data_IF_800424777436
#
_entry.id   IF_800424777436
#
_cell.length_a   1.000
_cell.length_b   1.000
_cell.length_c   1.000
_cell.angle_alpha   90.00
_cell.angle_beta   90.00
_cell.angle_gamma   90.00
#
_symmetry.space_group_name_H-M   'P 1'
#
loop_
_entity.id
_entity.type
_entity.pdbx_description
1 polymer ?
#
# COMPACT_ATOMS: atom_id res chain seq x y z
N UNK A 1 9.01 -84.51 -13.19
CA UNK A 1 8.01 -84.68 -14.44
C UNK A 1 7.46 -83.22 -13.75
N UNK A 2 7.25 -82.14 -14.39
CA UNK A 2 6.11 -80.85 -14.58
C UNK A 2 6.38 -80.08 -13.13
N UNK A 3 5.64 -78.75 -13.84
CA UNK A 3 5.88 -78.11 -14.47
C UNK A 3 5.85 -76.57 -13.87
N UNK A 4 6.52 -75.65 -14.42
CA UNK A 4 5.90 -73.94 -14.39
C UNK A 4 5.03 -73.70 -14.55
N UNK A 5 4.34 -72.09 -13.42
CA UNK A 5 3.51 -71.79 -14.30
C UNK A 5 4.18 -70.17 -13.45
N UNK A 6 4.29 -68.97 -14.29
CA UNK A 6 4.51 -67.77 -14.40
C UNK A 6 3.58 -67.41 -13.54
N UNK A 7 2.98 -65.65 -13.30
CA UNK A 7 2.37 -64.42 -13.17
C UNK A 7 3.10 -63.26 -12.68
N UNK A 8 3.64 -63.00 -13.65
CA UNK A 8 3.10 -61.37 -14.26
C UNK A 8 2.45 -60.59 -13.27
N UNK A 9 3.03 -59.96 -12.57
CA UNK A 9 2.23 -58.87 -12.15
C UNK A 9 2.98 -56.88 -12.21
N UNK A 10 2.10 -56.20 -13.05
CA UNK A 10 2.64 -55.67 -13.76
C UNK A 10 3.02 -53.98 -14.00
N UNK A 11 4.26 -53.56 -14.46
CA UNK A 11 4.35 -52.59 -13.99
C UNK A 11 3.58 -51.10 -14.33
N UNK A 12 2.98 -50.45 -13.36
CA UNK A 12 2.24 -49.80 -13.15
C UNK A 12 2.82 -48.07 -13.26
N UNK A 13 3.03 -48.00 -14.05
CA UNK A 13 3.58 -46.92 -14.74
C UNK A 13 2.81 -45.34 -14.97
N UNK A 14 3.09 -44.95 -13.57
CA UNK A 14 2.51 -43.35 -13.60
C UNK A 14 2.78 -42.43 -14.26
N UNK A 15 2.16 -42.02 -15.31
CA UNK A 15 2.64 -40.73 -15.95
C UNK A 15 2.80 -39.41 -14.99
N UNK A 16 4.19 -39.69 -14.92
CA UNK A 16 4.29 -38.40 -14.55
C UNK A 16 3.76 -37.00 -14.97
N UNK A 17 2.91 -36.50 -14.72
CA UNK A 17 2.27 -35.15 -15.30
C UNK A 17 3.35 -33.81 -14.62
N UNK A 18 4.08 -33.30 -15.35
CA UNK A 18 4.70 -31.70 -14.89
C UNK A 18 3.81 -30.60 -15.29
N UNK A 19 3.21 -30.40 -14.36
CA UNK A 19 2.48 -29.42 -14.36
C UNK A 19 3.16 -28.02 -15.01
N UNK A 20 3.64 -27.66 -15.88
CA UNK A 20 4.43 -26.90 -15.66
C UNK A 20 3.46 -25.58 -15.52
N UNK A 21 3.43 -25.03 -14.19
CA UNK A 21 2.88 -24.27 -13.55
C UNK A 21 3.57 -22.48 -14.56
N UNK A 22 2.95 -22.05 -15.24
CA UNK A 22 2.64 -20.78 -15.68
C UNK A 22 3.40 -20.01 -14.10
N UNK A 23 4.05 -19.46 -14.11
CA UNK A 23 4.73 -18.54 -13.40
C UNK A 23 4.13 -17.06 -13.85
N UNK A 24 2.74 -16.46 -13.37
CA UNK A 24 2.41 -15.59 -13.75
C UNK A 24 3.31 -14.23 -13.06
N UNK A 25 3.22 -13.56 -13.86
CA UNK A 25 4.16 -12.21 -12.96
C UNK A 25 3.56 -11.84 -11.79
N UNK A 26 4.32 -11.73 -10.50
CA UNK A 26 3.61 -10.75 -9.34
C UNK A 26 3.37 -9.50 -9.82
N UNK A 27 1.91 -8.97 -9.94
CA UNK A 27 1.88 -7.70 -10.50
C UNK A 27 1.96 -7.16 -8.53
N UNK A 28 2.40 -5.65 -8.50
CA UNK A 28 2.66 -5.58 -7.34
C UNK A 28 1.42 -4.92 -7.43
N UNK A 29 0.47 -5.46 -6.56
CA UNK A 29 -0.88 -4.59 -5.69
C UNK A 29 -0.83 -3.45 -5.71
N UNK A 30 -1.92 -2.73 -6.21
CA UNK A 30 -1.74 -1.65 -5.60
C UNK A 30 -2.26 -1.30 -4.46
N UNK A 31 -2.37 -0.52 -3.21
CA UNK A 31 -2.31 -0.85 -1.98
C UNK A 31 -3.25 0.30 -1.39
N UNK A 32 -4.83 -0.34 -0.98
CA UNK A 32 -5.32 0.50 -0.47
C UNK A 32 -5.77 0.88 1.08
N UNK A 33 -4.84 2.29 1.54
CA UNK A 33 -5.78 1.92 2.96
C UNK A 33 -6.81 3.27 2.99
N UNK A 34 -7.03 3.48 4.46
CA UNK A 34 -8.18 4.00 5.31
C UNK A 34 -7.24 4.40 6.28
N UNK A 35 -7.33 5.39 6.68
CA UNK A 35 -6.51 6.47 7.96
C UNK A 35 -7.43 5.84 8.87
N UNK A 36 -6.77 5.43 9.81
CA UNK A 36 -7.49 5.43 11.45
C UNK A 36 -7.19 6.58 12.56
N UNK A 37 -8.46 6.50 12.87
CA UNK A 37 -8.40 8.02 14.08
C UNK A 37 -6.95 7.42 15.41
N UNK A 38 -6.30 8.28 15.79
CA UNK A 38 -5.02 8.40 16.57
C UNK A 38 -5.09 9.73 17.61
N UNK A 39 -4.83 9.41 19.28
CA UNK A 39 -4.96 9.83 20.25
C UNK A 39 -3.52 10.52 20.74
N UNK A 40 -2.65 9.86 19.53
CA UNK A 40 -1.02 10.25 19.84
C UNK A 40 -0.56 10.76 18.71
N UNK A 41 0.18 11.89 18.60
CA UNK A 41 0.86 12.34 17.36
C UNK A 41 2.38 12.34 17.91
N UNK A 42 3.21 11.71 16.01
CA UNK A 42 4.37 11.47 15.61
C UNK A 42 5.71 12.54 16.14
N UNK A 43 6.61 12.03 16.39
CA UNK A 43 7.58 13.17 16.49
C UNK A 43 7.89 14.32 15.78
N UNK A 44 8.94 15.23 15.19
CA UNK A 44 9.29 16.23 14.56
C UNK A 44 9.75 15.85 13.25
N UNK A 45 10.26 13.98 13.22
CA UNK A 45 10.94 13.51 12.32
C UNK A 45 10.11 13.53 10.65
N UNK A 46 8.96 14.10 10.69
CA UNK A 46 7.91 14.00 9.67
C UNK A 46 8.27 14.70 8.72
N UNK A 47 8.30 14.81 7.17
CA UNK A 47 8.01 15.38 6.28
C UNK A 47 6.71 15.99 5.71
N UNK A 48 6.28 16.67 6.02
CA UNK A 48 5.11 17.29 5.64
C UNK A 48 5.05 18.27 4.76
N UNK A 49 3.54 18.42 3.58
CA UNK A 49 3.16 18.95 3.15
C UNK A 49 1.64 19.82 3.53
N UNK A 50 1.58 20.88 3.27
CA UNK A 50 0.01 21.80 3.72
C UNK A 50 -0.40 22.42 2.98
N UNK A 51 -1.55 22.39 2.92
CA UNK A 51 -2.33 23.61 1.63
C UNK A 51 -3.55 23.52 3.12
N UNK A 52 -4.61 24.59 2.58
CA UNK A 52 -5.69 24.90 2.92
C UNK A 52 -6.64 24.28 3.31
N UNK A 53 -6.96 23.04 2.81
CA UNK A 53 -7.73 21.57 2.33
C UNK A 53 -7.05 21.28 3.12
N UNK A 54 -6.06 19.97 2.81
CA UNK A 54 -5.43 19.26 3.56
C UNK A 54 -3.76 19.57 3.84
N UNK A 55 -3.92 18.71 5.01
CA UNK A 55 -2.36 18.76 5.47
C UNK A 55 -1.70 17.09 5.44
N UNK A 56 -0.68 16.77 4.92
CA UNK A 56 -0.44 15.16 5.22
C UNK A 56 1.24 15.22 5.26
N UNK A 57 1.32 14.26 6.12
CA UNK A 57 3.34 13.93 6.16
C UNK A 57 3.44 12.62 5.98
N UNK A 58 4.96 12.11 5.41
CA UNK A 58 5.59 10.85 5.55
C UNK A 58 6.43 10.83 6.99
N UNK A 59 6.22 9.74 7.49
CA UNK A 59 7.55 9.82 8.71
C UNK A 59 8.36 8.94 8.06
N UNK A 60 9.90 9.04 8.64
CA UNK A 60 10.96 8.56 7.93
C UNK A 60 10.90 6.73 8.74
N UNK A 61 11.23 7.11 9.99
CA UNK A 61 11.40 6.04 11.04
C UNK A 61 10.07 5.60 11.34
N UNK A 62 9.05 6.05 11.20
CA UNK A 62 7.84 5.64 11.35
C UNK A 62 6.89 5.16 10.43
N UNK A 63 6.36 4.00 9.98
CA UNK A 63 6.02 3.73 8.93
C UNK A 63 4.52 3.98 8.70
N UNK A 64 4.40 5.42 8.83
CA UNK A 64 3.41 5.86 8.76
C UNK A 64 3.44 7.19 7.61
N UNK A 65 1.69 7.20 7.62
CA UNK A 65 1.01 8.44 6.50
C UNK A 65 0.39 9.28 7.29
N UNK A 66 0.25 10.22 7.93
CA UNK A 66 -0.28 11.41 8.49
C UNK A 66 -1.01 12.09 7.46
N UNK A 67 -2.45 12.23 8.09
CA UNK A 67 -3.59 12.85 7.48
C UNK A 67 -4.23 13.94 7.74
N UNK A 68 -4.44 15.23 7.69
CA UNK A 68 -5.49 15.72 8.17
C UNK A 68 -6.19 16.71 7.38
N UNK A 69 -7.38 16.74 7.19
CA UNK A 69 -8.79 17.33 6.42
C UNK A 69 -8.83 18.78 7.73
N UNK A 70 -8.44 20.05 6.92
CA UNK A 70 -8.18 20.82 7.76
C UNK A 70 -9.68 21.83 7.43
N UNK A 71 -10.70 21.44 6.76
CA UNK A 71 -11.89 22.14 6.33
C UNK A 71 -13.42 20.93 6.88
N UNK A 72 -14.22 21.43 7.24
CA UNK A 72 -15.48 21.07 7.19
C UNK A 72 -16.28 21.23 6.03
N UNK A 73 -15.99 20.54 5.19
CA UNK A 73 -17.11 20.55 3.84
C UNK A 73 -17.49 19.53 3.27
N UNK A 74 -17.24 18.30 4.44
CA UNK A 74 -17.79 16.94 3.93
C UNK A 74 -16.99 16.13 3.20
N UNK A 75 -16.25 16.54 2.64
CA UNK A 75 -14.82 15.80 1.83
C UNK A 75 -13.97 15.25 2.01
N UNK A 76 -13.79 13.58 1.82
CA UNK A 76 -12.39 13.07 1.98
C UNK A 76 -11.17 13.66 1.65
N UNK A 77 -10.19 13.35 2.18
CA UNK A 77 -9.12 13.72 1.86
C UNK A 77 -7.88 12.62 1.78
N UNK A 78 -6.47 12.44 1.15
CA UNK A 78 -5.88 11.29 0.18
C UNK A 78 -4.51 11.45 0.04
N UNK A 79 -3.68 11.22 0.55
CA UNK A 79 -2.13 10.94 0.27
C UNK A 79 -2.23 9.78 -0.93
N UNK A 80 -1.31 10.13 -2.21
CA UNK A 80 -1.38 8.92 -3.54
C UNK A 80 0.55 8.83 -2.96
N UNK A 81 0.90 7.69 -3.38
CA UNK A 81 2.52 7.66 -3.21
C UNK A 81 2.58 6.61 -4.04
N UNK A 82 3.63 6.59 -4.12
CA UNK A 82 4.60 5.05 -4.84
C UNK A 82 6.34 5.29 -4.36
N UNK A 83 6.61 3.65 -4.29
CA UNK A 83 8.02 3.52 -3.66
C UNK A 83 9.04 4.14 -5.48
N UNK A 84 9.68 5.04 -5.48
CA UNK A 84 10.20 5.17 -6.58
C UNK A 84 11.74 3.80 -6.31
N UNK A 85 12.22 3.18 -5.88
CA UNK A 85 12.95 2.69 -5.44
C UNK A 85 12.74 0.91 -5.33
N UNK A 86 10.91 0.89 -5.43
CA UNK A 86 10.28 -0.34 -5.13
C UNK A 86 9.50 -0.87 -6.61
N UNK A 87 8.58 -1.55 -6.09
CA UNK A 87 7.40 -1.47 -7.04
C UNK A 87 5.88 -1.24 -6.06
N UNK A 88 6.14 -0.69 -5.17
CA UNK A 88 4.89 -0.19 -4.31
C UNK A 88 4.49 0.82 -4.63
N UNK A 89 2.76 0.68 -4.67
CA UNK A 89 1.97 2.17 -5.10
C UNK A 89 0.76 2.08 -4.21
N UNK A 90 0.30 2.94 -4.01
CA UNK A 90 -1.12 3.26 -2.87
C UNK A 90 -1.52 4.23 -2.91
N UNK A 91 -2.80 4.33 -2.40
CA UNK A 91 -2.86 5.30 -1.36
C UNK A 91 -3.58 5.22 -0.04
N UNK A 92 -3.25 5.84 0.87
CA UNK A 92 -4.02 6.49 2.04
C UNK A 92 -4.97 7.42 2.05
N UNK A 93 -6.53 7.37 2.44
CA UNK A 93 -7.75 8.09 2.44
C UNK A 93 -8.36 8.15 3.94
N UNK A 94 -8.04 9.34 4.05
CA UNK A 94 -9.26 9.79 5.55
C UNK A 94 -10.82 10.27 5.13
N UNK A 95 -11.24 9.80 5.61
CA UNK A 95 -13.24 9.24 5.82
C UNK A 95 -13.66 9.99 7.29
N UNK A 96 -12.86 10.20 8.22
CA UNK A 96 -12.81 10.47 9.25
C UNK A 96 -13.96 11.74 9.17
N UNK A 97 -13.02 12.90 8.60
CA UNK A 97 -12.86 14.53 8.08
C UNK A 97 -12.44 15.17 9.35
N UNK A 98 -12.46 16.51 9.18
CA UNK A 98 -12.20 17.55 9.80
C UNK A 98 -12.60 17.46 11.45
N UNK A 99 -13.20 16.52 11.56
CA UNK A 99 -13.62 16.27 13.49
C UNK A 99 -12.12 15.60 14.19
N UNK A 100 -11.53 15.06 12.97
CA UNK A 100 -10.21 14.72 13.68
C UNK A 100 -9.10 15.53 13.71
N UNK A 101 -8.24 15.50 14.30
CA UNK A 101 -6.69 16.62 14.27
C UNK A 101 -5.86 15.61 12.95
N UNK A 102 -5.55 14.44 13.68
CA UNK A 102 -4.49 13.74 12.61
C UNK A 102 -5.28 12.62 12.65
N UNK A 103 -5.31 11.75 11.45
CA UNK A 103 -5.75 10.51 11.16
C UNK A 103 -4.00 9.77 10.26
N UNK A 104 -4.23 8.36 10.29
CA UNK A 104 -2.98 7.68 10.09
C UNK A 104 -3.31 6.38 9.34
N UNK A 105 -3.06 6.31 8.35
CA UNK A 105 -2.16 4.92 8.03
C UNK A 105 -1.02 4.42 8.30
N UNK A 106 -1.09 3.13 8.80
CA UNK A 106 0.34 2.10 8.87
C UNK A 106 0.54 1.75 7.58
N UNK A 107 2.39 1.94 7.48
CA UNK A 107 2.92 1.30 6.65
C UNK A 107 3.60 0.25 6.71
N UNK A 108 4.73 0.04 6.06
CA UNK A 108 5.66 -1.26 6.37
C UNK A 108 7.07 -0.89 5.41
N UNK A 109 7.46 1.02 5.25
CA UNK A 109 8.17 0.93 4.47
C UNK A 109 9.82 0.02 4.57
N UNK A 110 10.19 0.32 3.20
CA UNK A 110 11.88 -0.07 3.26
C UNK A 110 12.50 1.10 3.50
N UNK A 111 13.23 0.73 4.66
CA UNK A 111 14.57 1.70 4.59
C UNK A 111 15.43 2.25 3.73
N UNK A 112 15.90 3.61 3.85
CA UNK A 112 16.73 3.91 2.51
C UNK A 112 15.79 3.85 1.24
N UNK A 113 14.20 3.76 0.89
CA UNK A 113 13.42 4.24 0.14
C UNK A 113 13.41 5.74 -0.03
N UNK A 114 12.75 6.01 -1.83
CA UNK A 114 12.33 7.43 -1.89
C UNK A 114 10.91 7.50 -2.31
N UNK A 115 9.97 7.68 -1.06
CA UNK A 115 8.73 7.23 -1.56
C UNK A 115 8.54 8.88 -2.15
N UNK A 116 7.87 8.71 -3.19
CA UNK A 116 7.09 10.66 -4.07
C UNK A 116 5.53 10.23 -3.40
N UNK A 117 5.23 11.12 -3.10
CA UNK A 117 3.72 11.35 -3.16
C UNK A 117 3.34 12.85 -3.53
N UNK A 118 1.75 13.10 -3.00
CA UNK A 118 0.70 14.05 -3.27
C UNK A 118 -0.53 13.77 -2.38
N UNK A 119 -0.34 15.06 -2.35
CA UNK A 119 -2.33 15.39 -1.57
C UNK A 119 -3.05 15.26 -2.48
N UNK A 120 -4.36 14.97 -2.57
CA UNK A 120 -5.91 14.89 -2.94
C UNK A 120 -6.88 15.54 -2.18
N UNK A 121 -7.51 16.48 -2.59
CA UNK A 121 -8.29 17.31 -1.79
C UNK A 121 -9.74 17.76 -2.86
N UNK A 122 -10.94 18.19 -2.29
CA UNK A 122 -11.91 18.96 -3.06
C UNK A 122 -12.12 20.11 -2.73
N UNK A 123 -12.36 20.96 -3.61
CA UNK A 123 -12.97 22.28 -3.53
C UNK A 123 -13.39 23.04 -4.88
N UNK A 124 -13.58 24.06 -4.33
CA UNK A 124 -14.45 24.62 -6.03
C UNK A 124 -15.26 23.67 -6.99
N UNK A 125 -15.81 22.71 -6.42
CA UNK A 125 -16.41 21.74 -7.09
C UNK A 125 -15.89 20.54 -7.63
N UNK A 126 -14.20 20.52 -7.81
CA UNK A 126 -13.55 19.54 -8.55
C UNK A 126 -12.44 19.08 -7.55
N UNK A 127 -12.26 17.82 -7.33
CA UNK A 127 -10.80 17.32 -7.26
C UNK A 127 -9.56 18.00 -7.69
N UNK A 128 -9.02 18.21 -6.77
CA UNK A 128 -7.00 19.00 -6.75
C UNK A 128 -6.42 17.76 -6.11
N UNK A 129 -5.45 18.36 -7.21
CA UNK A 129 -3.64 17.22 -6.46
C UNK A 129 -2.79 18.32 -6.08
N UNK A 130 -2.02 17.55 -4.97
CA UNK A 130 -1.06 18.73 -4.63
C UNK A 130 -0.01 18.49 -5.42
N UNK A 131 1.44 19.75 -4.97
CA UNK A 131 2.32 18.76 -5.87
C UNK A 131 2.77 18.36 -5.07
N UNK A 132 3.90 16.91 -6.20
CA UNK A 132 4.04 15.69 -5.44
C UNK A 132 5.58 16.28 -4.75
N UNK A 133 5.97 15.71 -3.62
CA UNK A 133 6.96 15.73 -2.62
C UNK A 133 7.68 14.43 -2.79
N UNK A 134 9.14 14.59 -2.08
CA UNK A 134 9.72 13.07 -1.69
C UNK A 134 10.19 13.27 -0.50
N UNK A 135 10.24 12.22 -0.40
CA UNK A 135 10.34 11.60 1.12
C UNK A 135 11.42 10.43 1.31
N UNK A 136 12.71 10.38 1.90
CA UNK A 136 13.46 8.84 2.22
C UNK A 136 12.95 8.67 3.67
N UNK A 137 12.59 7.32 3.35
CA UNK A 137 12.30 6.45 4.47
C UNK A 137 13.08 6.01 4.88
#
# INVERSE_FOLDING_TARGET
MRTRFAAILAALAIPLFAVIGFANPAFAAYELDQAVDVDWYADSSRECYSNTWVSACIQKNGDDIWLKDNVDDGHWVRVVWWDLDGSREGYCTDFLGYSKAWTRCNKDWTDGHEIAWYVYYYTGGQWWAGPTQTTVV
#
